data_IF_745094931978
#
_entry.id   IF_745094931978
#
_cell.length_a   1.000
_cell.length_b   1.000
_cell.length_c   1.000
_cell.angle_alpha   90.00
_cell.angle_beta   90.00
_cell.angle_gamma   90.00
#
_symmetry.space_group_name_H-M   'P 1'
#
loop_
_entity.id
_entity.type
_entity.pdbx_description
1 polymer ?
#
# COMPACT_ATOMS: atom_id res chain seq x y z
N UNK A 1 -14.06 -11.96 20.44
CA UNK A 1 -12.63 -11.40 19.92
C UNK A 1 -13.21 -10.30 18.68
N UNK A 2 -14.25 -10.91 18.11
CA UNK A 2 -14.67 -9.98 16.50
C UNK A 2 -15.49 -8.61 17.27
N UNK A 3 -15.83 -8.17 18.93
CA UNK A 3 -16.53 -7.17 19.06
C UNK A 3 -15.18 -6.25 19.25
N UNK A 4 -13.92 -6.88 19.63
CA UNK A 4 -12.78 -5.25 19.73
C UNK A 4 -11.84 -5.54 18.47
N UNK A 5 -12.19 -5.88 17.37
CA UNK A 5 -11.49 -5.73 16.23
C UNK A 5 -12.51 -4.59 15.91
N UNK A 6 -13.75 -4.98 15.64
CA UNK A 6 -14.92 -4.04 14.94
C UNK A 6 -14.85 -2.43 15.73
N UNK A 7 -14.52 -2.48 16.81
CA UNK A 7 -15.06 -1.45 17.64
C UNK A 7 -13.24 -0.62 17.46
N UNK A 8 -12.19 -1.27 17.30
CA UNK A 8 -10.87 -0.69 16.97
C UNK A 8 -11.06 -0.49 15.40
N UNK A 9 -11.50 -1.10 14.61
CA UNK A 9 -11.96 -0.60 13.32
C UNK A 9 -12.60 1.13 13.12
N UNK A 10 -13.80 0.52 13.78
CA UNK A 10 -14.89 1.97 13.80
C UNK A 10 -13.85 3.49 14.42
N UNK A 11 -13.53 3.21 14.98
CA UNK A 11 -12.36 4.34 15.87
C UNK A 11 -11.34 4.84 14.92
N UNK A 12 -10.78 3.67 14.12
CA UNK A 12 -9.98 4.63 13.39
C UNK A 12 -10.61 5.15 11.85
N UNK A 13 -10.88 4.66 11.46
CA UNK A 13 -12.40 5.27 10.20
C UNK A 13 -12.84 6.35 10.59
N UNK A 14 -13.27 6.18 12.68
CA UNK A 14 -13.61 7.97 12.64
C UNK A 14 -12.41 8.84 12.42
N UNK A 15 -11.31 8.50 13.18
CA UNK A 15 -9.98 9.42 13.03
C UNK A 15 -9.60 9.62 11.58
N UNK A 16 -9.85 8.60 10.90
CA UNK A 16 -9.69 9.12 9.34
C UNK A 16 -10.65 9.86 8.68
N UNK A 17 -12.00 9.66 9.39
CA UNK A 17 -12.60 10.79 8.37
C UNK A 17 -12.79 12.48 8.86
N UNK A 18 -12.81 12.24 10.53
CA UNK A 18 -12.32 13.40 10.51
C UNK A 18 -10.80 14.28 10.21
N UNK A 19 -9.73 13.50 10.31
CA UNK A 19 -8.13 14.15 9.74
C UNK A 19 -7.96 13.21 8.72
N UNK A 20 -8.56 13.38 7.86
CA UNK A 20 -7.78 12.71 6.32
C UNK A 20 -6.30 13.19 5.97
N UNK A 21 -5.39 12.24 6.01
CA UNK A 21 -4.30 12.31 5.70
C UNK A 21 -4.17 12.69 3.68
N UNK A 22 -3.06 14.07 3.54
CA UNK A 22 -3.43 14.58 2.29
C UNK A 22 -3.32 13.14 1.19
N UNK A 23 -4.08 13.24 0.71
CA UNK A 23 -4.23 12.25 -0.93
C UNK A 23 -4.18 11.18 -0.71
N UNK A 24 -5.18 10.83 0.40
CA UNK A 24 -5.88 9.57 0.95
C UNK A 24 -7.12 9.23 0.95
N UNK A 25 -7.67 8.67 0.71
CA UNK A 25 -9.16 8.24 0.95
C UNK A 25 -9.05 6.91 1.04
N UNK A 26 -10.12 6.45 2.26
CA UNK A 26 -10.27 5.10 3.02
C UNK A 26 -11.20 4.64 3.62
N UNK A 27 -11.78 3.44 3.78
CA UNK A 27 -13.32 3.70 4.63
C UNK A 27 -13.72 1.79 3.88
N UNK A 28 -14.68 1.56 4.64
CA UNK A 28 -14.94 -0.01 4.61
C UNK A 28 -16.20 0.85 3.72
N UNK A 29 -15.92 -0.77 2.95
CA UNK A 29 -17.15 -1.07 1.73
C UNK A 29 -18.15 -0.94 2.26
N UNK A 30 -18.37 -1.22 2.99
CA UNK A 30 -20.19 -1.34 3.77
C UNK A 30 -20.20 -0.94 4.64
N UNK A 31 -21.33 -0.43 5.41
CA UNK A 31 -21.70 -0.56 7.15
C UNK A 31 -21.62 -1.58 7.47
N UNK A 32 -22.25 -3.09 7.16
CA UNK A 32 -21.96 -4.15 7.62
C UNK A 32 -21.19 -4.92 7.58
N UNK A 33 -19.97 -4.28 6.48
CA UNK A 33 -18.76 -5.09 6.43
C UNK A 33 -17.44 -4.05 6.70
N UNK A 34 -16.47 -4.08 8.51
CA UNK A 34 -16.19 -2.89 8.49
C UNK A 34 -14.61 -4.24 8.55
N UNK A 35 -14.61 -5.47 8.11
CA UNK A 35 -13.26 -6.01 7.88
C UNK A 35 -13.04 -5.87 6.23
N UNK A 36 -13.45 -4.93 5.73
CA UNK A 36 -12.85 -5.07 4.08
C UNK A 36 -12.65 -3.42 3.97
N UNK A 37 -11.85 -2.77 3.24
CA UNK A 37 -12.12 -1.52 3.10
C UNK A 37 -11.62 -1.10 1.57
N UNK A 38 -11.93 -0.30 1.29
CA UNK A 38 -11.50 0.34 0.06
C UNK A 38 -10.58 1.30 0.12
N UNK A 39 -9.62 1.69 -0.63
CA UNK A 39 -8.59 2.86 -0.35
C UNK A 39 -8.34 3.43 -1.75
N UNK A 40 -8.03 4.54 -1.92
CA UNK A 40 -7.78 5.42 -3.01
C UNK A 40 -6.81 6.26 -2.84
N UNK A 41 -5.12 6.13 -3.15
CA UNK A 41 -3.96 6.88 -3.03
C UNK A 41 -3.33 7.73 -4.22
N UNK A 42 -3.29 9.09 -3.77
CA UNK A 42 -2.36 9.36 -5.09
C UNK A 42 -1.01 9.27 -4.88
N UNK A 43 -0.40 8.96 -5.49
CA UNK A 43 0.84 9.28 -6.20
C UNK A 43 1.63 10.36 -5.34
N UNK A 44 2.80 9.82 -4.89
CA UNK A 44 4.11 11.52 -4.07
C UNK A 44 4.06 12.58 -5.59
N UNK A 45 4.42 13.18 -5.01
CA UNK A 45 4.40 14.52 -6.25
C UNK A 45 6.26 14.36 -6.43
N UNK A 46 7.13 13.71 -5.73
CA UNK A 46 8.36 14.00 -6.19
C UNK A 46 8.85 12.52 -6.67
N UNK A 47 7.58 11.54 -7.07
CA UNK A 47 7.89 10.13 -7.44
C UNK A 47 7.54 10.15 -9.25
N UNK A 48 7.56 8.96 -9.63
CA UNK A 48 7.61 8.82 -10.73
C UNK A 48 5.83 8.22 -11.13
N UNK A 49 5.05 8.23 -9.93
CA UNK A 49 3.64 7.98 -9.72
C UNK A 49 2.86 9.23 -8.96
N UNK A 50 3.70 10.25 -9.61
CA UNK A 50 2.80 11.77 -9.52
C UNK A 50 1.49 11.71 -10.25
N UNK A 51 0.80 12.33 -10.01
CA UNK A 51 -0.76 12.48 -10.25
C UNK A 51 -1.84 11.09 -10.78
N UNK A 52 -0.66 9.97 -10.29
CA UNK A 52 -2.02 8.61 -10.65
C UNK A 52 -2.52 8.74 -9.68
N UNK A 53 -3.95 7.89 -9.36
CA UNK A 53 -4.43 7.47 -8.42
C UNK A 53 -4.91 6.18 -8.44
N UNK A 54 -4.25 5.74 -7.05
CA UNK A 54 -3.80 3.77 -7.21
C UNK A 54 -5.16 2.99 -6.41
N UNK A 55 -6.28 3.02 -6.85
CA UNK A 55 -6.67 1.83 -5.31
C UNK A 55 -6.67 0.57 -5.47
N UNK A 56 -6.59 0.82 -3.88
CA UNK A 56 -6.56 -0.55 -3.41
C UNK A 56 -7.10 -1.04 -2.56
N UNK A 57 -7.60 -2.39 -1.77
CA UNK A 57 -8.05 -3.02 -0.73
C UNK A 57 -7.61 -3.66 0.16
N UNK A 58 -7.95 -2.97 1.82
CA UNK A 58 -7.48 -3.52 2.71
C UNK A 58 -7.74 -4.59 3.44
N UNK A 59 -7.65 -5.65 3.61
CA UNK A 59 -8.58 -7.09 4.68
C UNK A 59 -8.23 -7.13 5.91
N UNK A 60 -9.19 -6.75 7.02
CA UNK A 60 -8.58 -6.85 8.54
C UNK A 60 -8.85 -8.40 8.48
N UNK A 61 -7.79 -9.38 9.62
CA UNK A 61 -8.39 -10.27 10.49
C UNK A 61 -9.05 -10.19 11.47
N UNK A 62 -9.96 -11.86 11.53
CA UNK A 62 -10.99 -10.69 12.82
C UNK A 62 -10.22 -10.94 14.07
N UNK A 63 -8.97 -11.19 14.67
CA UNK A 63 -8.32 -11.14 15.82
C UNK A 63 -7.46 -9.62 15.55
N UNK A 64 -7.88 -8.81 14.46
CA UNK A 64 -7.20 -7.14 14.50
C UNK A 64 -7.00 -6.65 15.49
N UNK A 65 -6.17 -5.77 16.13
CA UNK A 65 -5.23 -5.14 15.62
C UNK A 65 -3.78 -6.47 16.20
N UNK A 66 -4.28 -7.53 16.70
CA UNK A 66 -3.13 -8.32 17.16
C UNK A 66 -2.54 -9.01 15.66
N UNK A 67 -2.89 -9.38 14.49
CA UNK A 67 -2.42 -9.58 13.24
C UNK A 67 -2.81 -8.33 12.24
N UNK A 68 -1.75 -8.44 11.43
CA UNK A 68 -1.66 -7.15 10.50
C UNK A 68 -2.50 -8.05 9.49
N UNK A 69 -3.33 -6.60 8.53
CA UNK A 69 -4.24 -6.17 7.66
C UNK A 69 -3.90 -6.43 6.88
N UNK A 70 -4.51 -7.09 5.96
CA UNK A 70 -3.33 -7.27 4.10
C UNK A 70 -3.81 -5.99 3.27
N UNK A 71 -2.78 -5.89 2.62
CA UNK A 71 -3.24 -4.39 1.51
C UNK A 71 -2.61 -4.39 -0.15
N UNK A 72 -3.65 -4.69 -1.00
CA UNK A 72 -3.62 -4.94 -2.45
C UNK A 72 -4.16 -4.00 -3.19
N UNK A 73 -3.36 -3.44 -4.20
CA UNK A 73 -3.48 -2.64 -5.12
C UNK A 73 -4.77 -3.47 -5.80
N UNK A 74 -5.85 -2.66 -6.23
CA UNK A 74 -6.69 -3.50 -7.38
C UNK A 74 -6.62 -2.66 -8.72
N UNK A 75 -5.72 -1.97 -9.67
CA UNK A 75 -5.28 -1.41 -10.62
C UNK A 75 -3.55 -2.30 -10.32
N UNK A 76 -3.39 -2.22 -11.64
CA UNK A 76 -1.60 -2.28 -12.49
C UNK A 76 -1.25 -1.43 -12.10
N UNK A 77 -0.02 -2.49 -11.27
CA UNK A 77 1.11 -1.62 -10.51
C UNK A 77 2.20 -2.38 -11.08
N UNK A 78 3.04 -1.48 -10.63
CA UNK A 78 4.18 -2.04 -11.21
C UNK A 78 5.49 -1.49 -10.20
N UNK A 79 6.13 -2.25 -9.33
CA UNK A 79 6.90 -1.92 -8.15
C UNK A 79 7.44 -2.59 -7.22
N UNK A 80 9.05 -2.77 -7.00
CA UNK A 80 9.53 -3.28 -6.51
C UNK A 80 8.98 -4.05 -5.00
N UNK A 81 8.53 -3.25 -4.45
CA UNK A 81 7.71 -3.97 -3.39
C UNK A 81 6.40 -4.52 -3.20
N UNK A 82 5.97 -4.65 -4.65
CA UNK A 82 4.44 -5.23 -4.96
C UNK A 82 4.58 -6.44 -5.64
N UNK A 83 4.22 -7.72 -4.83
CA UNK A 83 3.74 -9.06 -5.86
C UNK A 83 2.99 -8.31 -7.04
N UNK A 84 3.49 -9.29 -8.36
CA UNK A 84 2.23 -9.29 -9.31
C UNK A 84 0.81 -9.67 -8.89
N UNK A 85 0.58 -10.08 -8.59
CA UNK A 85 -0.75 -10.12 -7.70
C UNK A 85 -1.64 -8.74 -7.27
N UNK A 86 -1.01 -7.87 -6.63
CA UNK A 86 -0.84 -6.59 -6.40
C UNK A 86 -0.27 -6.13 -4.81
N UNK A 87 -0.15 -7.82 -4.49
CA UNK A 87 -0.31 -7.38 -2.77
C UNK A 87 1.04 -6.99 -2.71
N UNK A 88 0.59 -5.83 -1.30
CA UNK A 88 1.63 -5.37 -0.94
C UNK A 88 3.01 -5.69 -0.08
N UNK A 89 4.06 -5.88 -0.07
CA UNK A 89 5.03 -6.34 1.12
C UNK A 89 6.13 -5.44 1.21
N UNK A 90 5.51 -4.75 2.35
CA UNK A 90 6.35 -4.02 3.56
C UNK A 90 6.03 -4.45 4.92
N UNK A 91 7.11 -3.98 5.58
CA UNK A 91 7.24 -4.54 7.29
C UNK A 91 6.52 -4.46 8.14
N UNK A 92 6.02 -3.22 8.00
CA UNK A 92 4.53 -2.61 8.85
C UNK A 92 3.29 -3.53 8.32
N UNK A 93 3.18 -4.18 7.31
CA UNK A 93 2.41 -5.45 7.20
C UNK A 93 2.53 -6.70 7.58
N UNK A 94 3.91 -6.93 8.00
CA UNK A 94 4.47 -8.39 8.54
C UNK A 94 4.31 -8.59 9.87
N UNK A 95 3.92 -9.93 9.95
CA UNK A 95 3.29 -10.52 11.09
C UNK A 95 4.69 -9.69 12.70
N UNK A 96 3.99 -10.06 13.83
CA UNK A 96 4.92 -9.68 14.66
C UNK A 96 5.96 -10.71 15.10
N UNK A 97 7.21 -9.98 15.65
CA UNK A 97 8.12 -10.92 16.68
C UNK A 97 9.50 -10.74 15.24
N UNK A 98 10.51 -11.47 15.18
CA UNK A 98 11.69 -11.58 14.99
C UNK A 98 11.27 -11.61 13.69
N UNK A 99 12.18 -10.87 12.41
CA UNK A 99 12.46 -11.29 11.03
C UNK A 99 13.47 -12.72 11.23
N UNK A 100 12.54 -13.90 10.39
CA UNK A 100 13.04 -15.29 10.22
C UNK A 100 14.21 -15.05 9.44
N UNK A 101 14.92 -14.23 8.51
CA UNK A 101 15.83 -13.75 7.55
C UNK A 101 16.71 -12.55 8.39
N UNK A 102 16.37 -11.80 9.35
CA UNK A 102 17.49 -10.87 9.88
C UNK A 102 17.01 -9.45 8.90
N UNK A 103 16.24 -9.32 7.90
CA UNK A 103 16.06 -8.02 7.21
C UNK A 103 15.87 -6.91 7.91
N UNK A 104 15.04 -6.93 8.49
CA UNK A 104 13.54 -6.29 9.31
C UNK A 104 14.20 -6.34 11.11
N UNK A 105 14.00 -5.26 10.98
CA UNK A 105 13.81 -4.71 12.95
C UNK A 105 12.62 -5.28 13.35
N UNK A 106 11.87 -5.32 14.40
CA UNK A 106 10.77 -6.06 14.94
C UNK A 106 10.01 -4.79 15.57
N UNK A 107 10.78 -3.75 15.55
CA UNK A 107 10.23 -2.51 15.69
C UNK A 107 9.80 -1.95 14.36
N UNK A 108 9.92 -2.36 13.31
CA UNK A 108 9.41 -1.71 11.81
C UNK A 108 8.39 -2.95 11.32
N UNK A 109 8.33 -4.16 12.24
CA UNK A 109 6.88 -4.87 11.71
C UNK A 109 5.38 -4.15 12.50
N UNK A 110 4.59 -5.35 12.34
CA UNK A 110 3.61 -4.77 13.06
C UNK A 110 3.50 -5.33 14.19
N UNK A 111 3.00 -4.16 15.25
CA UNK A 111 2.50 -4.07 16.39
C UNK A 111 1.01 -3.37 16.50
N UNK A 112 0.06 -3.77 17.86
CA UNK A 112 -1.26 -3.64 17.82
C UNK A 112 -1.14 -1.46 17.97
N UNK A 113 -0.09 -0.96 18.39
CA UNK A 113 -0.19 0.13 18.03
C UNK A 113 0.02 1.10 16.96
N UNK A 114 0.41 0.49 16.03
CA UNK A 114 0.40 0.92 14.33
C UNK A 114 -1.60 1.39 13.97
N UNK A 115 -0.99 1.70 12.94
CA UNK A 115 -3.07 1.78 12.16
C UNK A 115 -2.95 2.22 10.88
N UNK A 116 -4.26 1.96 10.69
CA UNK A 116 -4.34 2.67 9.23
C UNK A 116 -3.80 3.41 8.49
N UNK A 117 -3.55 4.25 9.35
CA UNK A 117 -3.20 5.65 8.67
C UNK A 117 -1.51 5.22 8.79
N UNK A 118 -1.21 4.82 9.60
CA UNK A 118 0.20 4.53 9.40
C UNK A 118 0.53 3.56 8.37
N UNK A 119 0.07 2.53 8.31
CA UNK A 119 -0.01 1.62 7.19
C UNK A 119 -0.23 2.86 5.87
N UNK A 120 -0.95 3.06 5.23
CA UNK A 120 -1.28 3.84 4.34
C UNK A 120 -0.27 5.03 4.28
N UNK A 121 0.19 5.66 4.98
CA UNK A 121 1.20 6.49 5.02
C UNK A 121 2.79 6.22 4.51
N UNK A 122 2.83 4.71 5.29
CA UNK A 122 4.16 3.88 4.92
C UNK A 122 3.97 3.65 3.26
N UNK A 123 3.10 3.12 2.62
CA UNK A 123 2.66 3.13 1.10
C UNK A 123 3.03 4.09 0.51
N UNK A 124 2.46 5.09 0.86
CA UNK A 124 2.66 6.26 -0.01
C UNK A 124 4.42 6.83 -0.07
N UNK A 125 5.18 6.57 1.20
CA UNK A 125 6.35 6.57 1.00
C UNK A 125 7.56 5.54 0.32
N UNK A 126 6.32 4.50 0.29
CA UNK A 126 7.29 3.43 -0.57
C UNK A 126 7.22 3.56 -2.28
N UNK A 127 5.77 4.06 -2.56
CA UNK A 127 5.92 4.69 -3.58
C UNK A 127 6.72 5.63 -4.12
N UNK A 128 7.59 6.63 -3.11
CA UNK A 128 8.68 7.48 -3.81
C UNK A 128 9.78 7.18 -3.71
N UNK A 129 10.17 5.69 -2.59
CA UNK A 129 11.33 5.37 -2.41
C UNK A 129 11.22 3.85 -2.40
N UNK A 130 11.20 2.88 -3.36
CA UNK A 130 11.25 1.59 -3.24
C UNK A 130 12.26 1.00 -2.36
N UNK A 131 12.14 -0.01 -1.85
CA UNK A 131 13.03 -0.44 -0.98
C UNK A 131 13.26 -2.08 -2.01
N UNK A 132 14.59 -1.92 -2.50
CA UNK A 132 15.40 -3.06 -3.22
C UNK A 132 16.00 -4.30 -2.75
N UNK A 133 16.06 -3.99 -1.11
CA UNK A 133 16.85 -5.37 -0.67
C UNK A 133 16.34 -6.17 -0.59
N UNK A 134 14.73 -6.18 -0.61
CA UNK A 134 14.03 -7.11 -0.50
C UNK A 134 12.61 -7.06 -1.10
N UNK A 135 12.85 -7.31 -2.56
CA UNK A 135 11.56 -6.84 -3.40
C UNK A 135 11.30 -8.18 -3.70
N UNK A 136 9.78 -7.63 -3.31
CA UNK A 136 8.47 -8.80 -4.06
C UNK A 136 8.09 -9.15 -5.31
N UNK A 137 8.71 -8.08 -6.09
CA UNK A 137 8.66 -8.29 -7.90
C UNK A 137 10.25 -7.84 -8.21
N UNK A 138 10.75 -9.22 -8.45
CA UNK A 138 12.39 -9.07 -8.27
C UNK A 138 12.75 -8.34 -10.05
N UNK A 139 11.53 -8.91 -11.24
CA UNK A 139 11.80 -7.64 -12.27
C UNK A 139 11.61 -6.64 -11.95
N UNK A 140 10.57 -6.06 -11.14
CA UNK A 140 10.47 -4.25 -11.01
C UNK A 140 11.60 -4.08 -10.47
N UNK A 141 12.48 -4.72 -9.10
CA UNK A 141 13.69 -4.16 -8.68
C UNK A 141 14.70 -4.28 -9.62
N UNK A 142 14.86 -5.19 -10.72
CA UNK A 142 16.06 -4.77 -11.44
C UNK A 142 15.51 -4.10 -12.86
N UNK A 143 14.73 -3.53 -13.07
CA UNK A 143 14.67 -2.76 -13.75
C UNK A 143 15.17 -1.22 -13.01
N UNK A 144 14.39 -1.39 -11.59
CA UNK A 144 14.60 0.18 -11.15
C UNK A 144 15.99 0.45 -10.72
N UNK A 145 16.82 -0.74 -10.63
CA UNK A 145 18.17 -1.01 -10.81
C UNK A 145 19.29 -0.53 -11.60
N UNK A 146 18.86 -1.07 -12.66
CA UNK A 146 19.48 -0.94 -13.94
C UNK A 146 18.87 0.28 -15.04
N UNK A 147 17.63 0.15 -14.90
CA UNK A 147 17.51 0.89 -16.47
C UNK A 147 16.33 1.97 -15.91
N UNK A 148 16.40 2.76 -14.85
CA UNK A 148 15.68 3.81 -14.62
C UNK A 148 14.79 4.70 -15.29
N UNK A 149 15.12 5.01 -16.04
CA UNK A 149 14.31 5.56 -17.08
C UNK A 149 13.61 4.54 -17.75
N UNK A 150 13.72 3.45 -18.02
CA UNK A 150 12.37 2.61 -18.44
C UNK A 150 11.29 2.68 -17.62
N UNK A 151 11.70 2.66 -16.32
CA UNK A 151 10.99 2.11 -15.04
C UNK A 151 10.17 3.23 -14.77
N UNK A 152 10.09 4.32 -15.54
CA UNK A 152 9.59 5.69 -15.59
C UNK A 152 8.78 5.59 -16.43
N UNK A 153 9.07 5.50 -17.38
CA UNK A 153 8.20 5.31 -18.92
C UNK A 153 6.87 4.20 -18.44
N UNK A 154 7.41 3.16 -17.49
CA UNK A 154 6.33 2.29 -17.32
C UNK A 154 5.38 3.05 -16.27
N UNK A 155 6.13 3.55 -15.33
CA UNK A 155 5.30 4.04 -14.19
C UNK A 155 3.90 5.08 -14.88
N UNK A 156 4.58 5.84 -15.70
CA UNK A 156 3.93 7.53 -16.36
C UNK A 156 2.75 6.37 -17.09
N UNK A 157 3.11 5.17 -18.14
CA UNK A 157 1.85 4.60 -18.27
C UNK A 157 0.43 4.06 -17.77
N UNK A 158 1.31 3.50 -16.30
CA UNK A 158 0.49 3.04 -15.66
C UNK A 158 -0.42 4.43 -14.72
N UNK A 159 -0.20 5.59 -14.74
CA UNK A 159 -0.49 6.45 -14.17
C UNK A 159 -1.80 7.51 -14.85
N UNK A 160 -1.63 7.17 -16.66
CA UNK A 160 -2.10 7.44 -17.34
C UNK A 160 -3.57 6.36 -17.36
N UNK A 161 -3.21 5.03 -17.26
CA UNK A 161 -4.26 3.79 -17.21
C UNK A 161 -4.97 4.37 -15.88
N UNK A 162 -4.87 4.62 -15.05
CA UNK A 162 -5.69 4.84 -13.84
C UNK A 162 -6.47 5.92 -13.85
N UNK A 163 -6.24 6.91 -14.58
CA UNK A 163 -6.83 7.98 -14.91
C UNK A 163 -7.70 8.11 -16.23
N UNK A 164 -7.77 6.77 -16.82
CA UNK A 164 -8.32 6.43 -18.14
C UNK A 164 -7.74 7.47 -19.56
N UNK A 165 -6.89 7.75 -19.51
CA UNK A 165 -6.23 8.39 -20.50
C UNK A 165 -5.53 7.67 -21.47
N UNK A 166 -5.56 8.06 -23.06
CA UNK A 166 -5.00 7.39 -23.84
C UNK A 166 -3.24 6.88 -23.77
N UNK A 167 -3.09 6.25 -23.94
CA UNK A 167 -1.49 5.97 -23.90
C UNK A 167 -0.64 6.13 -24.90
N UNK A 168 -0.06 7.02 -24.81
CA UNK A 168 0.77 7.94 -25.89
C UNK A 168 1.82 6.57 -26.51
N UNK A 169 1.26 6.50 -27.83
CA UNK A 169 2.34 5.43 -28.44
C UNK A 169 3.56 6.36 -28.91
N UNK A 170 4.75 5.78 -28.38
CA UNK A 170 5.76 6.00 -28.66
C UNK A 170 6.27 5.94 -29.65
N UNK A 171 6.72 7.20 -30.73
CA UNK A 171 6.92 6.88 -32.02
C UNK A 171 8.04 6.64 -32.36
#
# INVERSE_FOLDING_TARGET
MAGYALKRLMSEFKQLTMDPPEGIVAGPVSEDNFFEWDCYITGPEDSCFANGVFPAKITFPADYPLSPPQMQFTCDIFHPNIYPDGKVCISILHAPGDDPLGYESSTERWSPVQSVEKILLSVVSMLAEPNDESPANVNAAKIWRLERDEFVRIADRLVRKTLGLPVTQDN
#
